data_IF_198498808307
#
_entry.id   IF_198498808307
#
_cell.length_a   1.000
_cell.length_b   1.000
_cell.length_c   1.000
_cell.angle_alpha   90.00
_cell.angle_beta   90.00
_cell.angle_gamma   90.00
#
_symmetry.space_group_name_H-M   'P 1'
#
loop_
_entity.id
_entity.type
_entity.pdbx_description
1 polymer ?
#
# COMPACT_ATOMS: atom_id res chain seq x y z
N UNK A 1 -17.72 -23.17 -71.01
CA UNK A 1 -19.00 -23.08 -70.49
C UNK A 1 -19.11 -23.42 -69.04
N UNK A 2 -19.52 -22.39 -68.20
CA UNK A 2 -19.37 -22.10 -67.10
C UNK A 2 -19.52 -23.26 -66.50
N UNK A 3 -18.80 -23.23 -64.73
CA UNK A 3 -19.56 -23.90 -63.66
C UNK A 3 -18.97 -22.64 -62.64
N UNK A 4 -20.03 -21.90 -62.02
CA UNK A 4 -19.50 -20.70 -61.13
C UNK A 4 -20.14 -21.70 -59.65
N UNK A 5 -18.49 -22.23 -59.18
CA UNK A 5 -18.71 -22.58 -57.21
C UNK A 5 -18.68 -21.14 -56.59
N UNK A 6 -19.98 -20.62 -55.77
CA UNK A 6 -19.93 -20.12 -54.59
C UNK A 6 -18.74 -20.15 -53.56
N UNK A 7 -18.11 -19.66 -53.32
CA UNK A 7 -17.32 -19.70 -52.01
C UNK A 7 -17.85 -18.61 -50.87
N UNK A 8 -18.76 -19.74 -50.40
CA UNK A 8 -18.89 -18.65 -48.96
C UNK A 8 -18.17 -18.46 -47.84
N UNK A 9 -17.64 -16.85 -47.62
CA UNK A 9 -16.87 -16.31 -46.65
C UNK A 9 -17.04 -16.51 -45.21
N UNK A 10 -17.38 -17.02 -44.42
CA UNK A 10 -17.49 -17.46 -43.15
C UNK A 10 -16.82 -16.55 -42.47
N UNK A 11 -17.02 -15.10 -42.27
CA UNK A 11 -16.66 -14.20 -41.23
C UNK A 11 -16.57 -14.69 -40.22
N UNK A 12 -15.88 -14.86 -39.08
CA UNK A 12 -15.62 -15.30 -37.74
C UNK A 12 -15.17 -14.31 -37.43
N UNK A 13 -16.21 -13.58 -36.65
CA UNK A 13 -16.06 -12.21 -35.70
C UNK A 13 -15.53 -12.67 -34.37
N UNK A 14 -13.84 -12.49 -33.98
CA UNK A 14 -13.70 -12.81 -32.70
C UNK A 14 -13.72 -11.82 -32.33
N UNK A 15 -14.82 -11.52 -31.24
CA UNK A 15 -14.98 -10.31 -30.19
C UNK A 15 -14.08 -10.72 -28.99
N UNK A 16 -13.24 -9.69 -29.19
CA UNK A 16 -12.08 -9.66 -27.84
C UNK A 16 -12.90 -9.97 -26.43
N UNK A 17 -12.65 -10.77 -25.80
CA UNK A 17 -12.96 -10.98 -24.43
C UNK A 17 -11.93 -10.00 -23.61
N UNK A 18 -12.82 -8.74 -23.47
CA UNK A 18 -12.03 -7.59 -22.52
C UNK A 18 -12.02 -8.24 -21.40
N UNK A 19 -10.90 -8.38 -20.89
CA UNK A 19 -10.26 -8.72 -19.84
C UNK A 19 -10.63 -7.43 -18.69
N UNK A 20 -11.38 -7.82 -17.99
CA UNK A 20 -11.94 -6.52 -16.45
C UNK A 20 -10.68 -6.63 -15.59
N UNK A 21 -9.16 -5.67 -16.02
CA UNK A 21 -8.27 -5.39 -15.21
C UNK A 21 -8.74 -5.38 -13.53
N UNK A 22 -8.75 -5.98 -12.46
CA UNK A 22 -9.26 -5.42 -11.70
C UNK A 22 -8.31 -4.70 -10.87
N UNK A 23 -8.93 -3.58 -10.44
CA UNK A 23 -8.39 -2.01 -9.67
C UNK A 23 -7.50 -2.35 -9.07
N UNK A 24 -6.47 -2.96 -9.10
CA UNK A 24 -4.94 -2.72 -7.99
C UNK A 24 -4.97 -1.77 -7.43
N UNK A 25 -5.17 -1.37 -5.89
CA UNK A 25 -4.60 -0.29 -5.29
C UNK A 25 -2.89 -0.42 -5.50
N UNK A 26 -2.88 0.47 -6.32
CA UNK A 26 -1.19 1.22 -6.36
C UNK A 26 -0.74 1.17 -5.57
N UNK A 27 0.05 0.46 -4.18
CA UNK A 27 0.39 1.76 -3.00
C UNK A 27 1.93 2.86 -4.00
N UNK A 28 1.78 4.10 -3.51
CA UNK A 28 3.04 4.78 -4.05
C UNK A 28 4.60 4.82 -3.34
N UNK A 29 5.42 3.94 -4.30
CA UNK A 29 6.63 4.04 -3.32
C UNK A 29 7.14 5.27 -2.92
N UNK A 30 8.55 4.92 -2.54
CA UNK A 30 9.38 5.93 -1.45
C UNK A 30 9.55 6.80 -3.05
N UNK A 31 10.38 6.62 -3.86
CA UNK A 31 10.17 7.47 -5.49
C UNK A 31 9.20 7.85 -6.18
N UNK A 32 7.73 7.62 -5.81
CA UNK A 32 6.92 8.33 -6.25
C UNK A 32 6.43 9.05 -5.51
N UNK A 33 6.23 8.75 -4.14
CA UNK A 33 6.05 10.27 -2.74
C UNK A 33 6.86 11.21 -3.19
N UNK A 34 8.59 11.01 -3.46
CA UNK A 34 9.15 11.85 -3.46
C UNK A 34 9.07 12.86 -4.94
N UNK A 35 8.51 12.34 -6.27
CA UNK A 35 8.17 12.84 -6.90
C UNK A 35 6.99 13.81 -6.72
N UNK A 36 5.96 12.98 -6.19
CA UNK A 36 4.62 14.30 -5.84
C UNK A 36 5.10 15.45 -5.10
N UNK A 37 6.18 14.84 -4.20
CA UNK A 37 6.62 16.50 -3.58
C UNK A 37 7.13 16.92 -4.19
N UNK A 38 7.89 16.52 -4.91
CA UNK A 38 9.01 17.58 -5.80
C UNK A 38 8.18 18.44 -6.94
N UNK A 39 6.79 17.95 -7.49
CA UNK A 39 5.93 18.67 -8.71
C UNK A 39 5.40 20.04 -7.54
N UNK A 40 5.26 19.89 -6.73
CA UNK A 40 4.50 20.26 -5.76
C UNK A 40 5.36 21.44 -5.26
N UNK A 41 6.55 21.71 -4.99
CA UNK A 41 7.10 22.55 -4.20
C UNK A 41 8.42 23.07 -5.14
N UNK A 42 9.27 24.11 -4.90
CA UNK A 42 10.25 24.64 -5.38
C UNK A 42 11.60 24.68 -4.87
N UNK A 43 11.78 23.85 -3.47
CA UNK A 43 12.85 23.30 -2.57
C UNK A 43 12.79 22.20 -1.87
N UNK A 44 14.17 21.91 -1.77
CA UNK A 44 14.11 20.77 -0.87
C UNK A 44 13.36 21.32 0.58
N UNK A 45 13.83 22.34 1.15
CA UNK A 45 13.37 22.05 2.22
C UNK A 45 11.54 21.84 2.54
N UNK A 46 11.04 22.15 0.86
CA UNK A 46 9.65 22.54 1.33
C UNK A 46 9.55 20.72 0.45
N UNK A 47 9.78 19.98 0.14
CA UNK A 47 9.97 18.34 -0.21
C UNK A 47 10.08 17.93 1.04
N UNK A 48 11.08 18.08 2.09
CA UNK A 48 11.20 17.20 3.27
C UNK A 48 9.80 17.74 4.05
N UNK A 49 9.28 18.73 4.14
CA UNK A 49 7.86 19.64 4.33
C UNK A 49 6.91 18.24 4.22
N UNK A 50 6.98 18.18 2.56
CA UNK A 50 5.41 17.69 2.02
C UNK A 50 5.67 16.05 2.39
N UNK A 51 6.84 15.36 2.37
CA UNK A 51 7.35 14.08 3.26
C UNK A 51 7.23 13.71 4.56
N UNK A 52 7.70 14.82 5.25
CA UNK A 52 7.24 14.59 6.69
C UNK A 52 5.87 14.61 6.91
N UNK A 53 4.57 14.88 6.30
CA UNK A 53 3.36 15.54 6.26
C UNK A 53 3.13 14.12 5.81
N UNK A 54 3.17 13.49 4.69
CA UNK A 54 3.06 12.09 4.12
C UNK A 54 3.21 11.37 5.03
N UNK A 55 4.69 11.05 5.95
CA UNK A 55 5.20 10.04 6.64
C UNK A 55 3.87 10.56 8.71
N UNK A 56 3.22 11.52 8.59
CA UNK A 56 2.69 11.48 9.51
C UNK A 56 1.61 11.10 9.58
N UNK A 57 0.72 11.14 8.29
CA UNK A 57 -0.69 11.08 7.87
C UNK A 57 -0.55 9.65 7.72
N UNK A 58 0.10 8.97 6.94
CA UNK A 58 0.16 7.66 7.12
C UNK A 58 0.22 6.90 8.15
N UNK A 59 1.10 7.18 9.32
CA UNK A 59 1.19 6.57 10.54
C UNK A 59 -0.37 6.56 11.27
N UNK A 60 -0.86 8.19 11.42
CA UNK A 60 -2.40 8.39 11.67
C UNK A 60 -3.37 7.13 10.69
N UNK A 61 -3.08 7.07 9.56
CA UNK A 61 -4.49 6.52 9.28
C UNK A 61 -3.68 4.80 9.33
N UNK A 62 -2.82 4.54 9.29
CA UNK A 62 -2.28 2.88 9.71
C UNK A 62 -2.92 2.66 11.21
N UNK A 63 -2.22 3.48 12.10
CA UNK A 63 -3.10 3.48 13.50
C UNK A 63 -4.77 3.46 13.72
N UNK A 64 -5.40 4.08 12.71
CA UNK A 64 -6.81 4.25 12.56
C UNK A 64 -7.09 2.54 11.75
N UNK A 65 -6.52 2.11 10.97
CA UNK A 65 -6.83 1.11 10.48
C UNK A 65 -6.65 -0.07 11.23
N UNK A 66 -5.55 -0.36 12.24
CA UNK A 66 -5.28 -1.36 13.29
C UNK A 66 -6.70 -1.13 14.23
N UNK A 67 -6.89 0.18 14.91
CA UNK A 67 -8.22 0.10 15.78
C UNK A 67 -9.17 -0.34 14.90
N UNK A 68 -9.90 0.15 13.76
CA UNK A 68 -10.55 -0.61 12.82
C UNK A 68 -10.49 -2.04 13.11
N UNK A 69 -9.23 -2.55 12.53
CA UNK A 69 -9.40 -4.14 12.53
C UNK A 69 -9.62 -4.73 14.18
N UNK A 70 -9.06 -4.03 14.93
CA UNK A 70 -9.29 -4.59 16.28
C UNK A 70 -11.06 -4.60 16.61
N UNK A 71 -11.62 -3.44 16.36
CA UNK A 71 -12.94 -3.77 16.35
C UNK A 71 -13.93 -4.81 15.36
N UNK A 72 -13.06 -4.61 14.53
CA UNK A 72 -13.91 -6.06 13.47
C UNK A 72 -13.74 -7.20 14.36
N UNK A 73 -12.39 -7.92 14.71
CA UNK A 73 -12.16 -8.82 15.56
C UNK A 73 -13.15 -9.04 16.45
N UNK A 74 -13.19 -8.09 16.91
CA UNK A 74 -14.27 -8.22 18.17
C UNK A 74 -15.42 -8.78 17.99
N UNK A 75 -16.53 -8.57 16.61
CA UNK A 75 -17.16 -8.69 16.36
C UNK A 75 -17.59 -9.72 15.45
N UNK A 76 -16.11 -10.33 15.54
CA UNK A 76 -15.76 -11.66 14.30
C UNK A 76 -16.98 -12.93 14.99
N UNK A 77 -17.52 -13.42 14.03
CA UNK A 77 -18.53 -14.64 14.57
C UNK A 77 -17.65 -16.07 14.72
N UNK A 78 -17.19 -15.97 15.84
CA UNK A 78 -15.89 -16.70 15.77
C UNK A 78 -15.69 -17.10 17.52
N UNK A 79 -15.57 -18.31 17.90
CA UNK A 79 -15.53 -18.65 19.48
C UNK A 79 -14.26 -17.49 20.21
N UNK A 80 -14.65 -17.10 21.43
CA UNK A 80 -13.98 -15.80 22.12
C UNK A 80 -12.64 -15.89 22.26
N UNK A 81 -11.97 -17.54 22.70
CA UNK A 81 -10.82 -18.00 22.58
C UNK A 81 -9.92 -17.54 21.41
N UNK A 82 -10.35 -18.05 20.09
CA UNK A 82 -10.06 -17.36 19.06
C UNK A 82 -9.50 -15.93 18.77
N UNK A 83 -10.89 -15.27 19.01
CA UNK A 83 -10.74 -14.31 18.71
C UNK A 83 -9.77 -13.05 20.05
N UNK A 84 -9.31 -13.93 21.30
CA UNK A 84 -8.40 -12.83 22.02
C UNK A 84 -6.95 -13.54 21.30
N UNK A 85 -7.06 -14.39 20.99
CA UNK A 85 -5.50 -15.01 20.30
C UNK A 85 -5.19 -13.85 19.04
N UNK A 86 -6.18 -13.60 18.18
CA UNK A 86 -5.84 -12.81 17.00
C UNK A 86 -5.64 -11.58 16.99
N UNK A 87 -6.39 -10.86 18.38
CA UNK A 87 -6.18 -9.66 18.79
C UNK A 87 -4.52 -9.13 19.55
N UNK A 88 -4.22 -10.35 20.03
CA UNK A 88 -2.76 -10.81 20.63
C UNK A 88 -1.84 -10.59 19.34
N UNK A 89 -2.33 -11.69 18.72
CA UNK A 89 -1.12 -11.97 17.52
C UNK A 89 -1.01 -10.58 16.34
N UNK A 90 -2.17 -9.74 16.79
CA UNK A 90 -2.10 -8.47 15.61
C UNK A 90 -1.41 -7.65 16.59
N UNK A 91 -1.41 -7.14 18.09
CA UNK A 91 -0.66 -6.45 18.78
C UNK A 91 0.64 -6.90 18.70
N UNK A 92 1.13 -8.24 18.58
CA UNK A 92 2.72 -8.34 18.41
C UNK A 92 3.10 -8.38 16.97
N UNK A 93 2.16 -8.17 16.26
CA UNK A 93 2.48 -8.52 14.73
C UNK A 93 2.91 -6.53 14.57
N UNK A 94 2.08 -5.54 14.89
CA UNK A 94 2.19 -4.06 14.80
C UNK A 94 3.46 -4.03 15.63
N UNK A 95 3.60 -4.44 16.98
CA UNK A 95 5.43 -4.00 17.72
C UNK A 95 6.24 -4.32 16.83
N UNK A 96 6.46 -5.49 16.20
CA UNK A 96 7.54 -6.21 15.08
C UNK A 96 7.87 -5.17 13.97
N UNK A 97 6.37 -4.87 13.21
CA UNK A 97 6.34 -4.10 11.98
C UNK A 97 7.07 -2.81 12.24
N UNK A 98 6.66 -2.07 13.49
CA UNK A 98 7.61 -0.71 13.91
C UNK A 98 9.07 -1.00 13.53
N UNK A 99 9.05 -2.16 14.66
CA UNK A 99 10.77 -1.97 14.25
C UNK A 99 11.40 -2.65 13.17
N UNK A 100 10.87 -3.44 12.38
CA UNK A 100 11.10 -3.68 10.85
C UNK A 100 11.23 -2.27 10.47
N UNK A 101 10.42 -1.35 10.30
CA UNK A 101 10.31 -0.14 9.60
C UNK A 101 11.13 0.78 9.95
N UNK A 102 11.56 0.94 11.36
CA UNK A 102 11.95 1.63 11.56
C UNK A 102 13.93 1.50 11.52
N UNK A 103 14.41 0.07 11.75
CA UNK A 103 15.46 -0.38 10.99
C UNK A 103 15.37 -0.28 9.53
N UNK A 104 14.69 -0.57 8.24
CA UNK A 104 14.85 -0.65 7.38
C UNK A 104 14.91 1.39 6.79
N UNK A 105 14.22 1.77 6.99
CA UNK A 105 13.98 3.23 6.81
C UNK A 105 15.28 4.12 7.82
N UNK A 106 15.66 3.48 8.73
CA UNK A 106 17.40 4.20 9.39
C UNK A 106 18.47 3.64 8.07
N UNK A 107 18.21 1.98 7.42
CA UNK A 107 19.11 1.82 6.14
C UNK A 107 19.01 2.65 4.76
N UNK A 108 17.78 3.06 4.65
CA UNK A 108 17.74 4.24 3.62
C UNK A 108 18.18 5.16 3.86
N UNK A 109 18.05 5.80 4.69
CA UNK A 109 18.97 6.95 5.76
C UNK A 109 20.32 7.22 5.60
N UNK A 110 21.16 5.94 5.43
CA UNK A 110 22.58 6.01 5.94
C UNK A 110 22.81 5.18 4.06
N UNK A 111 21.99 5.11 3.05
CA UNK A 111 21.97 5.47 1.69
C UNK A 111 23.05 6.78 1.47
N UNK A 112 22.34 7.69 1.88
CA UNK A 112 22.56 9.19 1.48
C UNK A 112 23.81 9.92 2.02
N UNK A 113 25.05 8.50 3.09
CA UNK A 113 26.38 9.11 3.36
C UNK A 113 26.20 10.28 3.47
N UNK A 114 27.17 11.18 3.23
CA UNK A 114 27.35 12.35 4.06
C UNK A 114 26.36 13.85 3.28
N UNK A 115 25.66 13.41 2.84
CA UNK A 115 24.78 14.72 2.34
C UNK A 115 23.94 15.59 3.33
N UNK A 116 23.69 16.62 3.37
CA UNK A 116 22.86 17.66 3.82
C UNK A 116 21.59 17.02 4.17
N UNK A 117 21.09 17.43 5.96
CA UNK A 117 20.17 16.82 6.51
C UNK A 117 18.89 16.99 5.67
N UNK A 118 18.59 17.90 5.05
CA UNK A 118 17.26 17.77 3.99
C UNK A 118 17.49 16.45 3.19
N UNK A 119 18.25 16.20 2.58
CA UNK A 119 18.05 15.29 1.55
C UNK A 119 18.42 14.20 2.33
N UNK A 120 18.94 14.00 3.46
CA UNK A 120 18.74 12.94 4.22
C UNK A 120 17.62 12.32 5.17
N UNK A 121 16.91 13.39 5.25
CA UNK A 121 15.07 13.52 5.99
C UNK A 121 14.20 12.62 5.01
N UNK A 122 14.42 13.45 3.62
CA UNK A 122 13.62 13.52 2.56
C UNK A 122 13.77 11.20 2.28
N UNK A 123 15.02 10.72 2.24
CA UNK A 123 14.94 9.39 2.49
C UNK A 123 14.14 8.66 3.46
N UNK A 124 14.54 9.29 5.03
CA UNK A 124 13.37 8.87 5.96
C UNK A 124 12.03 8.89 5.76
N UNK A 125 11.49 9.94 5.35
CA UNK A 125 10.35 10.07 5.29
C UNK A 125 9.22 9.82 4.26
N UNK A 126 10.01 9.52 2.94
CA UNK A 126 9.55 8.81 1.88
C UNK A 126 9.54 7.33 2.31
N UNK A 127 10.24 6.50 3.08
CA UNK A 127 10.51 5.18 3.25
C UNK A 127 9.38 5.16 4.48
N UNK A 128 9.03 5.70 5.22
CA UNK A 128 8.59 5.72 6.89
C UNK A 128 6.71 5.63 6.06
N UNK A 129 6.34 6.69 5.13
CA UNK A 129 5.34 6.93 4.73
C UNK A 129 5.18 5.37 3.21
N UNK A 130 6.03 5.14 2.87
CA UNK A 130 5.82 3.57 1.71
C UNK A 130 5.65 2.87 2.43
N UNK A 131 5.95 1.96 3.89
CA UNK A 131 6.10 1.42 4.65
C UNK A 131 4.60 1.37 5.50
N UNK A 132 4.25 2.47 5.56
CA UNK A 132 3.12 2.46 6.53
C UNK A 132 1.65 2.48 5.42
N UNK A 133 2.14 2.85 4.41
CA UNK A 133 0.95 2.69 3.54
C UNK A 133 1.14 1.16 2.95
N UNK A 134 1.85 0.72 2.69
CA UNK A 134 1.97 -0.75 2.60
C UNK A 134 1.67 -1.63 3.43
N UNK A 135 1.92 -1.85 4.79
CA UNK A 135 0.75 -2.37 6.12
C UNK A 135 -0.40 -1.85 6.11
N UNK A 136 -0.78 -0.70 5.89
CA UNK A 136 -2.35 -0.15 6.13
C UNK A 136 -3.02 -1.18 4.91
N UNK A 137 -2.62 -0.91 3.70
CA UNK A 137 -3.18 -1.66 2.94
C UNK A 137 -3.63 -3.03 2.98
N UNK A 138 -2.59 -3.60 3.15
CA UNK A 138 -2.52 -5.14 4.16
C UNK A 138 -3.44 -5.12 5.58
N UNK A 139 -3.58 -4.81 5.99
CA UNK A 139 -4.31 -4.70 7.35
C UNK A 139 -5.84 -4.64 7.03
N UNK A 140 -5.48 -4.11 5.93
CA UNK A 140 -7.44 -3.17 5.05
C UNK A 140 -8.10 -4.43 4.38
N UNK A 141 -6.81 -5.48 3.41
CA UNK A 141 -6.93 -7.02 2.95
C UNK A 141 -7.47 -7.56 3.73
N UNK A 142 -6.86 -7.92 5.21
CA UNK A 142 -6.67 -8.63 5.65
C UNK A 142 -8.00 -8.81 6.83
N UNK A 143 -8.62 -7.70 6.69
CA UNK A 143 -10.46 -7.50 7.18
C UNK A 143 -11.14 -8.61 6.18
N UNK A 144 -10.93 -7.92 5.09
CA UNK A 144 -12.22 -9.01 4.31
C UNK A 144 -12.52 -10.40 4.53
N UNK A 145 -10.87 -10.99 5.45
CA UNK A 145 -11.59 -12.42 5.68
C UNK A 145 -11.77 -12.39 7.25
N UNK A 146 -12.90 -11.73 7.72
CA UNK A 146 -13.19 -11.44 9.36
C UNK A 146 -15.00 -11.76 8.51
N UNK A 147 -15.76 -12.84 9.13
CA UNK A 147 -16.91 -12.47 8.66
C UNK A 147 -17.47 -11.66 10.55
N UNK A 148 -18.71 -11.60 10.51
CA UNK A 148 -19.46 -10.57 11.67
C UNK A 148 -20.77 -11.42 11.84
N UNK A 149 -20.96 -11.45 13.31
CA UNK A 149 -22.25 -11.91 13.43
C UNK A 149 -22.99 -10.65 13.17
#
# INVERSE_FOLDING_TARGET
MSIIKYFGICLFTYLPLSALAAQTVTIASEWDLRMECSNSTPSEAEMTRCLKAKALKSQKELQNTEEKLIKKISKWDEDPSYINIAKANLTAANKEFIKYRDAQCKFNYSLGGGAIENALEMLLFSCIAELNNRRNQQLINLMSYISIK
#
